data_IF_554983200754
#
_entry.id   IF_554983200754
#
_cell.length_a   1.000
_cell.length_b   1.000
_cell.length_c   1.000
_cell.angle_alpha   90.00
_cell.angle_beta   90.00
_cell.angle_gamma   90.00
#
_symmetry.space_group_name_H-M   'P 1'
#
loop_
_entity.id
_entity.type
_entity.pdbx_description
1 polymer ?
#
# COMPACT_ATOMS: atom_id res chain seq x y z
N UNK A 1 7.86 -27.19 -1.59
CA UNK A 1 8.89 -26.06 -1.91
C UNK A 1 10.00 -26.65 -2.80
N UNK A 2 9.77 -25.81 -3.40
CA UNK A 2 10.99 -25.93 -4.88
C UNK A 2 12.21 -24.74 -4.44
N UNK A 3 13.11 -24.91 -4.22
CA UNK A 3 14.38 -24.12 -3.47
C UNK A 3 15.70 -24.76 -4.39
N UNK A 4 15.94 -23.59 -5.33
CA UNK A 4 16.91 -23.48 -6.17
C UNK A 4 18.32 -23.04 -5.66
N UNK A 5 19.10 -22.92 -4.68
CA UNK A 5 20.26 -22.18 -4.23
C UNK A 5 21.08 -21.69 -4.77
N UNK A 6 21.42 -22.24 -6.68
CA UNK A 6 22.10 -21.44 -7.26
C UNK A 6 20.98 -20.42 -7.80
N UNK A 7 19.96 -20.06 -7.71
CA UNK A 7 19.27 -18.79 -8.27
C UNK A 7 18.21 -18.16 -7.46
N UNK A 8 18.42 -18.44 -6.23
CA UNK A 8 17.79 -17.87 -4.87
C UNK A 8 18.82 -16.81 -4.14
N UNK A 9 18.67 -15.77 -4.29
CA UNK A 9 19.06 -14.94 -2.63
C UNK A 9 18.86 -15.55 -1.45
N UNK A 10 20.03 -16.26 -0.98
CA UNK A 10 20.08 -16.57 0.62
C UNK A 10 19.55 -15.64 1.68
N UNK A 11 18.20 -16.10 2.47
CA UNK A 11 17.60 -15.23 3.45
C UNK A 11 16.87 -16.13 4.30
N UNK A 12 15.84 -15.20 4.98
CA UNK A 12 14.10 -15.76 5.21
C UNK A 12 13.53 -14.66 4.63
N UNK A 13 12.34 -15.40 4.90
CA UNK A 13 10.83 -15.13 4.34
C UNK A 13 9.96 -14.69 5.53
N UNK A 14 10.00 -13.16 5.60
CA UNK A 14 8.64 -13.33 6.36
C UNK A 14 7.47 -12.84 5.77
N UNK A 15 6.60 -13.31 6.34
CA UNK A 15 5.05 -13.49 5.43
C UNK A 15 3.96 -13.24 7.03
N UNK A 16 2.51 -13.11 6.41
CA UNK A 16 1.83 -12.59 7.43
C UNK A 16 0.46 -13.14 7.45
N UNK A 17 -0.19 -14.86 7.62
CA UNK A 17 -0.80 -15.05 6.97
C UNK A 17 -2.25 -13.98 6.87
N UNK A 18 -3.28 -13.39 6.05
CA UNK A 18 -4.31 -13.05 6.45
C UNK A 18 -5.56 -13.22 7.19
N UNK A 19 -6.07 -12.59 8.10
CA UNK A 19 -6.92 -13.22 9.09
C UNK A 19 -6.35 -13.84 10.59
N UNK A 20 -4.93 -13.59 10.34
CA UNK A 20 -4.04 -14.59 11.67
C UNK A 20 -3.48 -13.53 12.80
N UNK A 21 -3.29 -13.86 13.86
CA UNK A 21 -2.49 -12.93 14.69
C UNK A 21 -1.25 -13.16 15.10
N UNK A 22 -0.82 -13.73 13.52
CA UNK A 22 1.00 -14.08 13.40
C UNK A 22 2.07 -13.61 12.98
N UNK A 23 2.91 -13.40 12.93
CA UNK A 23 4.03 -12.86 12.07
C UNK A 23 4.80 -14.37 12.31
N UNK A 24 5.51 -14.85 10.56
CA UNK A 24 6.49 -15.76 10.72
C UNK A 24 7.57 -15.69 10.11
N UNK A 25 8.61 -15.59 10.33
CA UNK A 25 10.18 -15.91 9.48
C UNK A 25 10.45 -16.56 9.52
N UNK A 26 10.44 -17.46 8.00
CA UNK A 26 11.16 -19.14 7.96
C UNK A 26 12.39 -19.09 6.64
N UNK A 27 13.29 -20.01 7.04
CA UNK A 27 14.76 -20.16 6.38
C UNK A 27 13.97 -20.66 4.49
N UNK A 28 14.82 -20.56 3.82
CA UNK A 28 14.95 -21.26 2.93
C UNK A 28 14.22 -22.59 2.00
N UNK A 29 14.51 -23.42 3.50
CA UNK A 29 13.47 -24.82 2.98
C UNK A 29 12.53 -24.58 3.88
N UNK A 30 11.81 -23.41 4.13
CA UNK A 30 10.54 -22.96 4.49
C UNK A 30 10.39 -23.80 6.34
N UNK A 31 10.99 -24.27 6.92
CA UNK A 31 11.19 -23.99 8.70
C UNK A 31 10.88 -22.69 9.31
N UNK A 32 10.17 -22.68 10.25
CA UNK A 32 10.01 -21.18 11.10
C UNK A 32 11.12 -21.31 11.82
N UNK A 33 11.79 -19.68 11.89
CA UNK A 33 12.75 -19.79 12.90
C UNK A 33 12.29 -18.74 13.52
N UNK A 34 11.13 -17.30 13.60
CA UNK A 34 10.89 -16.98 14.17
C UNK A 34 9.31 -16.91 14.57
N UNK A 35 8.79 -16.14 15.26
CA UNK A 35 7.10 -16.32 15.37
C UNK A 35 6.67 -14.96 16.42
N UNK A 36 6.41 -14.43 15.76
CA UNK A 36 5.51 -12.79 16.53
C UNK A 36 4.08 -13.80 16.79
N UNK A 37 3.67 -13.42 17.80
CA UNK A 37 2.30 -13.82 18.26
C UNK A 37 1.51 -12.10 18.86
N UNK A 38 1.28 -11.48 18.11
CA UNK A 38 0.27 -10.00 17.88
C UNK A 38 -0.87 -10.17 18.72
N UNK A 39 -1.05 -8.93 19.45
CA UNK A 39 -2.37 -9.08 19.80
C UNK A 39 -4.00 -8.95 19.41
N UNK A 40 -3.87 -8.80 18.03
CA UNK A 40 -5.08 -9.08 17.13
C UNK A 40 -4.38 -9.03 16.20
N UNK A 41 -5.36 -9.36 14.89
CA UNK A 41 -5.33 -9.58 13.50
C UNK A 41 -4.87 -8.82 12.77
N UNK A 42 -3.56 -9.00 12.04
CA UNK A 42 -2.91 -8.21 11.13
C UNK A 42 -3.95 -7.77 10.01
N UNK A 43 -3.89 -6.10 10.11
CA UNK A 43 -4.70 -5.16 9.07
C UNK A 43 -4.06 -5.89 7.81
N UNK A 44 -2.99 -5.75 7.26
CA UNK A 44 -2.56 -6.24 6.02
C UNK A 44 -1.21 -6.69 5.88
N UNK A 45 -0.08 -6.56 6.65
CA UNK A 45 1.00 -6.84 6.56
C UNK A 45 1.97 -6.26 7.30
N UNK A 46 3.20 -6.82 7.59
CA UNK A 46 3.88 -6.36 8.63
C UNK A 46 5.61 -6.88 8.00
N UNK A 47 6.58 -5.84 8.38
CA UNK A 47 7.95 -5.88 8.05
C UNK A 47 9.09 -5.67 9.26
N UNK A 48 10.36 -6.03 8.86
CA UNK A 48 11.44 -5.94 9.90
C UNK A 48 11.80 -4.67 9.36
N UNK A 49 12.26 -3.98 10.60
CA UNK A 49 12.89 -2.93 10.72
C UNK A 49 14.52 -3.02 10.95
N UNK A 50 15.66 -1.81 10.38
CA UNK A 50 17.02 -2.59 10.46
C UNK A 50 17.26 -3.11 12.07
N UNK A 51 16.47 -2.62 12.87
CA UNK A 51 17.42 -2.95 14.80
C UNK A 51 16.71 -4.15 14.53
N UNK A 52 16.00 -4.80 14.08
CA UNK A 52 15.18 -6.15 14.03
C UNK A 52 14.22 -6.86 14.56
N UNK A 53 13.27 -5.31 14.73
CA UNK A 53 12.27 -5.30 15.46
C UNK A 53 10.82 -5.43 14.29
N UNK A 54 9.79 -5.98 14.61
CA UNK A 54 8.67 -6.41 13.56
C UNK A 54 7.82 -4.75 13.65
N UNK A 55 7.44 -4.17 12.46
CA UNK A 55 6.55 -3.19 12.49
C UNK A 55 5.17 -3.67 12.00
N UNK A 56 4.31 -3.63 12.61
CA UNK A 56 2.93 -4.53 11.80
C UNK A 56 1.61 -2.90 11.70
N UNK A 57 0.71 -3.45 11.54
CA UNK A 57 -0.38 -2.79 11.80
C UNK A 57 -1.48 -3.80 11.92
N UNK A 58 -2.06 -3.62 13.07
CA UNK A 58 -3.25 -4.75 13.46
C UNK A 58 -4.74 -3.58 13.55
N UNK A 59 -5.57 -4.67 13.55
CA UNK A 59 -6.68 -4.61 12.84
C UNK A 59 -7.97 -3.73 15.10
N UNK A 60 -8.40 -2.35 14.46
CA UNK A 60 -9.29 -1.97 15.39
C UNK A 60 -10.89 -2.38 15.18
N UNK A 61 -11.09 -3.46 15.08
CA UNK A 61 -12.36 -3.63 14.47
C UNK A 61 -13.51 -3.27 14.48
N UNK A 62 -14.13 -2.68 15.97
CA UNK A 62 -15.19 -1.60 16.62
C UNK A 62 -14.76 -0.53 16.11
N UNK A 63 -13.81 0.14 15.57
CA UNK A 63 -13.36 1.45 15.28
C UNK A 63 -13.19 1.88 14.22
N UNK A 64 -12.89 1.12 13.43
CA UNK A 64 -12.81 1.23 11.69
C UNK A 64 -13.94 1.13 11.25
N UNK A 65 -13.81 2.01 9.79
CA UNK A 65 -14.23 1.76 8.99
C UNK A 65 -14.33 0.35 8.12
N UNK A 66 -15.45 -0.49 8.34
CA UNK A 66 -16.02 -1.97 7.87
C UNK A 66 -15.46 -2.10 5.81
N UNK A 67 -14.17 -1.26 5.88
CA UNK A 67 -13.80 -1.21 4.48
C UNK A 67 -12.23 -2.48 4.24
N UNK A 68 -11.98 -2.96 2.96
CA UNK A 68 -10.70 -3.57 2.65
C UNK A 68 -9.46 -2.93 3.47
N UNK A 69 -8.61 -4.01 3.78
CA UNK A 69 -7.42 -3.53 4.28
C UNK A 69 -7.44 -2.24 5.54
N UNK A 70 -8.34 -2.85 6.59
CA UNK A 70 -8.09 -2.04 7.43
C UNK A 70 -6.97 -2.16 8.61
N UNK A 71 -6.65 -1.27 9.05
CA UNK A 71 -5.27 -1.75 9.99
C UNK A 71 -6.09 -0.50 11.53
N UNK A 72 -5.46 0.25 11.86
CA UNK A 72 -5.80 1.26 12.93
C UNK A 72 -4.58 1.39 14.01
N UNK A 73 -3.82 0.31 14.61
CA UNK A 73 -3.09 0.16 15.67
C UNK A 73 -1.63 -0.21 15.06
N UNK A 74 -0.86 0.69 14.86
CA UNK A 74 0.73 0.71 14.43
C UNK A 74 1.48 0.20 15.93
N UNK A 75 2.12 -1.28 15.52
CA UNK A 75 3.01 -1.53 16.51
C UNK A 75 4.40 -1.98 16.09
N UNK A 76 5.51 -1.65 16.92
CA UNK A 76 6.70 -1.69 16.92
C UNK A 76 7.04 -3.52 18.18
N UNK A 77 7.56 -4.27 17.35
CA UNK A 77 7.42 -5.80 17.87
C UNK A 77 9.01 -5.43 18.51
N UNK A 78 9.63 -6.40 19.74
CA UNK A 78 10.82 -6.60 19.95
C UNK A 78 10.98 -7.96 19.78
N UNK A 79 12.19 -8.65 19.35
CA UNK A 79 12.24 -10.10 19.17
C UNK A 79 11.57 -11.04 19.41
N UNK A 80 11.22 -10.88 21.26
CA UNK A 80 10.85 -11.40 22.16
C UNK A 80 9.79 -11.15 22.43
N UNK A 81 8.52 -10.11 21.70
CA UNK A 81 7.83 -10.41 21.32
C UNK A 81 6.75 -9.21 22.36
N UNK A 82 7.79 -8.07 22.73
CA UNK A 82 7.37 -7.05 23.60
C UNK A 82 6.86 -5.69 22.51
N UNK A 83 6.30 -5.05 23.19
CA UNK A 83 5.97 -4.10 22.34
C UNK A 83 6.66 -2.78 22.90
N UNK A 84 7.43 -2.39 21.89
CA UNK A 84 8.39 -1.31 22.08
C UNK A 84 7.61 0.32 21.80
N UNK A 85 6.83 0.24 20.86
CA UNK A 85 6.46 1.30 20.24
C UNK A 85 4.71 0.88 20.08
N UNK A 86 3.99 2.11 19.96
CA UNK A 86 2.75 1.96 19.15
C UNK A 86 2.11 3.24 19.00
N UNK A 87 0.97 3.53 17.98
CA UNK A 87 0.51 4.56 17.76
C UNK A 87 -0.91 4.05 16.89
N UNK A 88 -2.14 4.70 18.04
CA UNK A 88 -3.48 4.57 17.33
C UNK A 88 -4.09 5.46 16.45
N UNK A 89 -4.16 5.13 14.98
CA UNK A 89 -5.15 6.11 14.71
C UNK A 89 -6.10 5.11 13.69
N UNK A 90 -7.73 4.80 14.26
CA UNK A 90 -8.76 4.33 13.83
C UNK A 90 -9.15 4.39 12.55
N UNK A 91 -8.69 4.94 11.42
CA UNK A 91 -9.16 5.28 10.47
C UNK A 91 -7.83 5.18 9.61
N UNK A 92 -6.54 4.42 10.01
CA UNK A 92 -5.08 3.92 9.39
C UNK A 92 -5.64 2.99 8.24
N UNK A 93 -4.94 2.86 6.88
CA UNK A 93 -5.35 1.76 6.34
C UNK A 93 -4.01 1.29 5.25
N UNK A 94 -4.22 0.17 4.75
CA UNK A 94 -2.87 -0.53 3.72
C UNK A 94 -1.82 -0.44 4.26
N UNK A 95 -1.33 0.62 3.55
CA UNK A 95 0.44 0.54 4.14
C UNK A 95 1.05 2.04 5.09
N UNK A 96 2.15 1.98 5.73
CA UNK A 96 3.30 2.28 6.57
C UNK A 96 4.28 2.38 5.78
N UNK A 97 5.12 2.92 6.45
CA UNK A 97 6.71 3.22 6.65
C UNK A 97 7.39 3.46 7.74
N UNK A 98 8.44 3.28 7.90
CA UNK A 98 8.98 3.87 9.10
C UNK A 98 10.31 4.50 8.47
N UNK A 99 10.45 5.63 8.63
CA UNK A 99 11.34 6.44 7.64
C UNK A 99 12.86 6.24 8.71
N UNK A 100 14.17 6.61 8.19
CA UNK A 100 15.68 6.31 9.00
C UNK A 100 15.45 7.86 10.20
N UNK A 101 14.49 8.57 9.99
CA UNK A 101 14.60 9.61 11.24
C UNK A 101 14.08 9.14 12.28
N UNK A 102 13.41 8.31 11.87
CA UNK A 102 12.00 7.37 13.59
C UNK A 102 11.00 7.77 12.89
N UNK A 103 10.67 8.93 11.60
CA UNK A 103 9.19 9.20 12.07
C UNK A 103 7.85 7.79 10.78
N UNK A 104 7.07 7.66 11.03
CA UNK A 104 5.69 7.17 10.29
C UNK A 104 4.87 7.35 9.83
N UNK A 105 5.39 7.79 8.30
CA UNK A 105 4.11 7.77 7.24
C UNK A 105 3.43 6.54 7.04
N UNK A 106 1.84 7.13 6.40
CA UNK A 106 0.95 5.53 6.58
C UNK A 106 0.10 6.18 6.02
N UNK A 107 -1.31 5.69 5.40
CA UNK A 107 -2.22 5.79 5.28
C UNK A 107 -3.67 6.18 5.54
N UNK A 108 -4.39 6.82 5.58
CA UNK A 108 -5.79 6.59 6.15
C UNK A 108 -7.07 7.52 5.64
N UNK A 109 -8.14 6.55 5.73
CA UNK A 109 -9.17 7.52 5.32
C UNK A 109 -9.79 8.61 6.28
N UNK A 110 -10.54 9.48 4.69
CA UNK A 110 -11.05 10.97 5.48
C UNK A 110 -12.35 10.14 4.60
N UNK A 111 -13.80 10.46 5.63
CA UNK A 111 -15.34 10.57 5.49
C UNK A 111 -15.68 11.43 4.55
N UNK A 112 -16.46 11.10 3.65
CA UNK A 112 -16.92 12.67 3.00
C UNK A 112 -18.92 11.71 3.13
N UNK A 113 -19.43 12.67 3.79
CA UNK A 113 -21.01 12.65 4.00
C UNK A 113 -21.42 13.89 3.42
N UNK A 114 -20.77 15.07 3.24
CA UNK A 114 -21.45 16.09 2.14
C UNK A 114 -21.81 15.71 0.70
N UNK A 115 -23.14 15.85 0.66
CA UNK A 115 -23.13 15.44 -0.85
C UNK A 115 -22.89 16.26 -1.37
N UNK A 116 -22.62 17.43 -1.59
CA UNK A 116 -21.56 18.45 -2.86
C UNK A 116 -20.26 18.48 -3.16
N UNK A 117 -19.67 17.97 -2.36
CA UNK A 117 -18.46 17.21 -2.14
C UNK A 117 -18.57 15.80 -2.90
N UNK A 118 -19.02 14.86 -2.45
CA UNK A 118 -19.57 13.48 -2.51
C UNK A 118 -19.78 13.86 -4.83
N UNK A 119 -20.09 14.85 -4.72
CA UNK A 119 -20.63 14.99 -6.38
C UNK A 119 -19.78 15.20 -6.89
N UNK A 120 -18.35 16.03 -6.83
CA UNK A 120 -17.19 16.11 -7.47
C UNK A 120 -16.49 14.79 -7.52
N UNK A 121 -16.50 14.09 -6.72
CA UNK A 121 -15.87 12.78 -6.97
C UNK A 121 -15.97 12.21 -8.27
N UNK A 122 -14.89 12.09 -9.11
CA UNK A 122 -15.21 12.02 -10.55
C UNK A 122 -14.97 10.80 -10.81
N UNK A 123 -16.44 9.22 -11.85
CA UNK A 123 -15.98 8.32 -12.20
C UNK A 123 -16.94 7.07 -11.31
N UNK A 124 -16.24 6.01 -11.48
CA UNK A 124 -17.05 4.83 -10.68
C UNK A 124 -18.36 4.73 -11.10
N UNK A 125 -19.18 3.78 -10.41
CA UNK A 125 -20.41 2.98 -10.24
C UNK A 125 -21.02 3.94 -9.87
N UNK A 126 -22.10 4.47 -9.70
CA UNK A 126 -23.40 5.74 -9.38
C UNK A 126 -23.57 5.04 -8.07
N UNK A 127 -24.65 4.96 -6.88
CA UNK A 127 -25.06 4.41 -6.18
C UNK A 127 -24.14 3.21 -5.55
N UNK A 128 -23.31 3.58 -5.41
CA UNK A 128 -22.23 1.99 -4.78
C UNK A 128 -21.59 2.98 -3.76
N UNK A 129 -22.11 3.95 -3.05
CA UNK A 129 -21.54 4.60 -2.07
C UNK A 129 -21.34 4.07 -0.85
N UNK A 130 -20.35 3.98 0.41
CA UNK A 130 -20.46 2.82 1.20
C UNK A 130 -21.64 3.78 2.31
N UNK A 131 -22.37 3.17 2.99
CA UNK A 131 -23.25 4.15 3.90
C UNK A 131 -23.42 5.44 3.99
N UNK A 132 -23.87 6.17 2.59
CA UNK A 132 -24.26 7.41 2.43
C UNK A 132 -22.62 8.16 2.53
N UNK A 133 -21.76 7.32 2.29
CA UNK A 133 -20.57 8.01 2.28
C UNK A 133 -19.27 7.88 1.29
N UNK A 134 -18.52 8.76 0.79
CA UNK A 134 -17.11 8.28 -0.08
C UNK A 134 -16.30 8.34 1.03
N UNK A 135 -15.43 7.11 0.76
CA UNK A 135 -14.14 7.22 1.69
C UNK A 135 -13.01 8.01 0.64
N UNK A 136 -11.84 8.51 1.16
CA UNK A 136 -10.86 9.21 0.53
C UNK A 136 -10.13 8.78 1.03
N UNK A 137 -8.60 9.13 0.87
CA UNK A 137 -7.41 8.71 1.40
C UNK A 137 -6.51 9.98 1.98
N UNK A 138 -5.83 10.27 2.97
CA UNK A 138 -4.73 11.36 3.83
C UNK A 138 -3.95 10.45 3.94
N UNK A 139 -2.59 11.25 3.52
CA UNK A 139 -1.58 10.50 3.88
C UNK A 139 -0.79 11.42 5.01
N UNK A 140 -0.28 10.61 6.05
CA UNK A 140 0.02 11.08 7.14
C UNK A 140 1.44 10.79 7.52
N UNK A 141 2.21 11.73 8.10
CA UNK A 141 3.50 11.64 8.77
C UNK A 141 3.51 11.79 10.24
N UNK A 142 4.10 11.21 11.11
CA UNK A 142 3.92 11.32 12.75
C UNK A 142 5.41 11.23 12.82
N UNK A 143 5.82 11.91 14.25
CA UNK A 143 7.41 11.52 14.79
C UNK A 143 6.97 10.54 15.76
N UNK A 144 8.11 9.98 16.07
CA UNK A 144 8.41 8.99 17.06
C UNK A 144 7.18 9.16 18.42
N UNK A 145 7.02 10.15 18.89
CA UNK A 145 5.89 10.72 19.42
C UNK A 145 4.37 10.69 19.49
N UNK A 146 4.20 10.09 17.99
CA UNK A 146 2.83 10.33 17.54
C UNK A 146 2.61 11.86 17.34
N UNK A 147 2.92 13.12 17.11
CA UNK A 147 2.41 14.12 16.81
C UNK A 147 2.50 14.41 15.39
N UNK A 148 1.27 14.58 14.53
CA UNK A 148 1.39 14.66 13.35
C UNK A 148 2.10 15.83 13.27
N UNK A 149 2.80 16.18 11.69
CA UNK A 149 4.19 16.72 11.11
C UNK A 149 3.88 16.81 9.85
N UNK A 150 3.54 15.82 8.84
CA UNK A 150 3.28 16.67 7.43
C UNK A 150 1.38 15.55 7.35
N UNK A 151 0.81 16.11 6.59
CA UNK A 151 -0.15 15.75 5.29
C UNK A 151 -0.82 15.54 4.55
N UNK A 152 -0.65 14.84 3.31
CA UNK A 152 -1.10 15.17 2.03
C UNK A 152 -2.29 14.59 2.05
N UNK A 153 -3.74 15.38 1.24
CA UNK A 153 -4.99 15.06 1.72
C UNK A 153 -5.68 15.14 0.10
N UNK A 154 -6.08 14.25 -0.36
CA UNK A 154 -6.86 14.53 -1.55
C UNK A 154 -8.06 15.08 -2.16
N UNK A 155 -8.19 15.65 -1.19
CA UNK A 155 -9.27 16.47 -1.17
C UNK A 155 -9.04 18.03 -1.82
N UNK A 156 -7.91 18.25 -1.09
CA UNK A 156 -7.36 19.65 -0.87
C UNK A 156 -6.51 20.03 -1.98
N UNK A 157 -5.54 18.40 -2.05
CA UNK A 157 -4.10 18.99 -2.58
C UNK A 157 -4.12 18.40 -3.70
N UNK A 158 -4.93 17.76 -4.01
CA UNK A 158 -5.31 16.68 -5.72
C UNK A 158 -6.52 17.48 -6.62
N UNK A 159 -5.76 17.49 -7.84
CA UNK A 159 -6.76 17.88 -8.97
C UNK A 159 -7.66 16.26 -8.79
N UNK A 160 -9.00 16.32 -8.51
CA UNK A 160 -10.05 14.88 -8.58
C UNK A 160 -10.26 14.94 -9.87
N UNK A 161 -10.34 15.77 -10.69
CA UNK A 161 -10.96 15.63 -12.26
C UNK A 161 -10.10 14.98 -12.93
N UNK A 162 -8.78 14.92 -12.76
CA UNK A 162 -7.56 14.41 -13.64
C UNK A 162 -7.66 12.45 -12.66
N UNK A 163 -8.06 12.57 -12.32
CA UNK A 163 -7.90 10.89 -12.03
C UNK A 163 -9.22 10.45 -11.41
N UNK A 164 -10.32 10.16 -12.35
CA UNK A 164 -11.38 9.51 -12.01
C UNK A 164 -11.02 8.43 -11.48
N UNK A 165 -11.80 7.93 -11.11
CA UNK A 165 -12.56 6.05 -10.62
C UNK A 165 -12.66 5.61 -11.65
N UNK A 166 -11.55 4.17 -12.18
CA UNK A 166 -12.16 3.71 -13.28
C UNK A 166 -13.65 3.43 -13.19
N UNK A 167 -14.27 3.55 -14.34
CA UNK A 167 -15.35 2.98 -14.30
C UNK A 167 -16.51 1.82 -14.02
N UNK A 168 -15.57 0.64 -14.24
CA UNK A 168 -16.08 -0.68 -13.59
C UNK A 168 -15.84 -0.30 -11.97
N UNK A 169 -15.39 0.02 -11.60
CA UNK A 169 -15.03 0.25 -9.91
C UNK A 169 -16.44 0.86 -9.31
N UNK A 170 -16.86 0.67 -7.99
CA UNK A 170 -17.68 0.95 -6.50
C UNK A 170 -17.09 2.15 -6.25
N UNK A 171 -17.80 3.13 -5.80
CA UNK A 171 -17.41 4.85 -5.17
C UNK A 171 -17.29 4.77 -4.17
N UNK A 172 -17.48 3.51 -3.41
CA UNK A 172 -17.21 3.48 -1.86
C UNK A 172 -16.06 4.20 -1.32
N UNK A 173 -14.85 3.57 -1.80
CA UNK A 173 -13.67 4.48 -1.84
C UNK A 173 -13.03 5.13 -3.43
N UNK A 174 -13.13 6.67 -3.24
CA UNK A 174 -12.10 7.32 -4.08
C UNK A 174 -10.64 7.66 -3.63
N UNK A 175 -10.02 6.91 -4.67
CA UNK A 175 -8.46 6.59 -4.57
C UNK A 175 -7.82 5.30 -4.54
N UNK A 176 -8.31 5.11 -2.73
CA UNK A 176 -7.65 3.35 -2.54
C UNK A 176 -6.45 3.76 -2.11
N UNK A 177 -5.74 4.36 -1.54
CA UNK A 177 -4.18 4.20 -1.65
C UNK A 177 -3.81 2.99 -1.06
N UNK A 178 -3.36 2.00 -1.74
CA UNK A 178 -2.83 0.68 -1.31
C UNK A 178 -1.31 0.61 -1.08
N UNK A 179 -0.60 1.97 -1.32
CA UNK A 179 0.70 1.82 -1.37
C UNK A 179 1.22 3.21 -0.83
N UNK A 180 2.36 3.12 0.54
CA UNK A 180 2.46 4.71 0.08
C UNK A 180 4.11 4.79 1.22
N UNK A 181 4.58 4.93 0.18
CA UNK A 181 6.64 4.84 0.21
C UNK A 181 7.21 5.99 0.17
N UNK A 182 8.39 6.42 1.33
CA UNK A 182 9.01 7.35 1.08
C UNK A 182 9.94 7.38 0.04
N UNK A 183 10.62 8.10 -0.71
CA UNK A 183 11.93 8.27 -1.68
C UNK A 183 12.73 8.75 -0.97
N UNK A 184 13.97 8.06 -2.04
CA UNK A 184 15.24 7.85 -1.66
C UNK A 184 15.84 9.76 -1.64
N UNK A 185 14.84 10.45 -2.81
CA UNK A 185 15.02 12.03 -2.73
C UNK A 185 14.31 12.70 -1.33
N UNK A 186 13.75 12.15 -0.39
CA UNK A 186 13.09 12.59 0.40
C UNK A 186 11.33 13.14 -0.39
N UNK A 187 10.98 13.12 -1.14
CA UNK A 187 9.33 12.65 -1.83
C UNK A 187 8.60 11.44 -1.30
N UNK A 188 7.54 11.55 -1.34
CA UNK A 188 6.12 10.18 -1.31
C UNK A 188 5.56 9.94 -2.29
N UNK A 189 5.67 8.64 -2.67
CA UNK A 189 5.06 8.02 -3.71
C UNK A 189 4.35 7.19 -3.50
N UNK A 190 3.18 7.26 -3.99
CA UNK A 190 1.83 6.54 -3.08
C UNK A 190 0.82 6.07 -4.79
N UNK A 191 0.51 4.89 -4.39
CA UNK A 191 -0.36 4.51 -5.07
C UNK A 191 -1.96 4.39 -5.02
N UNK A 192 -2.35 4.91 -6.07
CA UNK A 192 -4.13 4.89 -5.73
C UNK A 192 -4.86 3.82 -7.23
N UNK A 193 -5.29 2.96 -6.08
CA UNK A 193 -5.59 0.99 -7.41
C UNK A 193 -6.96 1.57 -7.93
N UNK A 194 -7.78 2.34 -7.39
CA UNK A 194 -9.09 3.08 -7.87
C UNK A 194 -9.39 3.86 -9.02
N UNK A 195 -8.01 4.57 -9.31
CA UNK A 195 -7.55 5.14 -9.95
C UNK A 195 -6.74 4.93 -11.57
N UNK A 196 -6.21 3.48 -10.98
CA UNK A 196 -5.29 2.80 -12.13
C UNK A 196 -3.72 3.72 -12.11
N UNK A 197 -3.14 4.65 -10.95
CA UNK A 197 -2.83 5.78 -11.08
C UNK A 197 -1.51 5.55 -9.89
N UNK A 198 0.24 5.92 -10.08
CA UNK A 198 0.95 5.66 -9.04
C UNK A 198 0.98 6.96 -9.75
N UNK A 199 1.70 7.90 -8.08
CA UNK A 199 2.13 9.73 -8.24
C UNK A 199 3.34 9.73 -7.26
N UNK A 200 3.92 10.43 -7.34
CA UNK A 200 5.05 11.39 -6.54
C UNK A 200 4.74 12.64 -6.09
N UNK A 201 4.57 13.05 -5.02
CA UNK A 201 4.47 14.12 -4.46
C UNK A 201 5.41 14.55 -3.78
N UNK A 202 5.81 15.89 -4.02
CA UNK A 202 6.76 16.32 -3.63
C UNK A 202 6.94 16.89 -2.24
N UNK A 203 7.06 16.13 -1.65
CA UNK A 203 6.89 16.79 0.10
C UNK A 203 6.85 18.17 0.68
N UNK A 204 7.46 19.25 0.16
CA UNK A 204 7.65 20.58 0.50
C UNK A 204 6.55 20.86 0.23
N UNK A 205 6.25 20.95 -1.07
CA UNK A 205 5.17 21.96 -1.75
C UNK A 205 3.58 21.08 -2.10
N UNK A 206 4.02 19.96 -1.63
CA UNK A 206 2.56 19.23 -2.04
C UNK A 206 1.97 18.36 -2.95
N UNK A 207 2.66 19.23 -4.14
CA UNK A 207 1.76 19.23 -5.43
C UNK A 207 2.77 17.74 -6.34
N UNK A 208 1.68 17.03 -6.70
CA UNK A 208 2.41 15.67 -7.97
C UNK A 208 3.00 16.42 -8.56
N UNK A 209 4.55 16.12 -8.51
CA UNK A 209 5.44 16.45 -9.79
C UNK A 209 5.81 15.28 -10.55
N UNK A 210 5.14 14.03 -10.71
CA UNK A 210 5.05 12.78 -11.88
C UNK A 210 3.87 11.94 -11.40
N UNK A 211 3.57 11.44 -11.92
CA UNK A 211 2.73 10.15 -12.12
C UNK A 211 2.29 9.44 -13.27
N UNK A 212 1.83 8.40 -13.42
CA UNK A 212 1.62 7.47 -14.59
C UNK A 212 0.50 6.53 -13.84
N UNK A 213 -0.39 7.14 -15.24
CA UNK A 213 -2.35 6.41 -14.75
C UNK A 213 -2.21 5.49 -15.62
N UNK A 214 -1.88 4.69 -16.42
CA UNK A 214 -2.06 3.37 -17.04
C UNK A 214 -2.81 2.04 -16.65
N UNK A 215 -3.73 2.14 -17.25
CA UNK A 215 -4.97 0.84 -17.16
C UNK A 215 -4.30 -0.45 -17.70
N UNK A 216 -3.28 -0.73 -18.06
CA UNK A 216 -2.41 -1.53 -18.73
C UNK A 216 -1.74 -2.89 -17.48
N UNK A 217 -1.30 -2.47 -17.16
CA UNK A 217 -0.81 -3.00 -15.61
C UNK A 217 -1.86 -3.04 -14.41
N UNK A 218 -3.30 -2.83 -14.62
CA UNK A 218 -4.13 -3.37 -13.60
C UNK A 218 -3.87 -3.43 -12.45
N UNK A 219 -4.61 -2.14 -11.77
CA UNK A 219 -4.72 -1.88 -9.74
C UNK A 219 -3.42 -2.54 -9.67
N UNK A 220 -2.10 -1.96 -9.65
CA UNK A 220 -0.91 -2.18 -9.35
C UNK A 220 -0.94 -1.85 -7.72
N UNK A 221 0.19 -2.74 -7.47
CA UNK A 221 0.41 -2.52 -5.75
C UNK A 221 2.10 -2.30 -5.67
N UNK A 222 1.78 -2.08 -4.11
CA UNK A 222 3.56 -2.05 -4.06
C UNK A 222 5.09 -1.27 -4.46
N UNK A 223 4.12 0.26 -4.71
CA UNK A 223 5.02 0.85 -5.66
C UNK A 223 6.64 1.65 -4.48
N UNK A 224 7.83 1.59 -5.35
CA UNK A 224 8.37 2.03 -4.60
C UNK A 224 9.53 2.87 -5.65
N UNK A 225 10.21 3.28 -5.25
CA UNK A 225 11.47 4.31 -6.13
C UNK A 225 12.63 3.56 -5.42
N UNK A 226 13.52 2.90 -6.23
CA UNK A 226 14.75 2.35 -6.02
C UNK A 226 15.79 3.48 -6.12
N UNK A 227 16.91 3.12 -5.66
CA UNK A 227 18.08 3.89 -4.99
C UNK A 227 18.45 4.42 -6.46
N UNK A 228 18.40 3.59 -7.57
CA UNK A 228 18.85 3.87 -9.25
C UNK A 228 17.80 5.32 -9.75
N UNK A 229 17.00 5.45 -8.48
CA UNK A 229 15.83 6.52 -9.33
C UNK A 229 14.57 5.72 -10.53
N UNK A 230 14.73 4.34 -10.45
CA UNK A 230 13.75 3.45 -10.85
C UNK A 230 12.46 3.73 -10.18
N UNK A 231 11.46 3.28 -10.62
CA UNK A 231 9.77 3.06 -10.26
C UNK A 231 9.76 1.50 -10.11
N UNK A 232 9.52 0.59 -9.34
CA UNK A 232 9.55 -1.00 -9.20
C UNK A 232 7.80 -1.11 -8.60
N UNK A 233 7.29 -1.77 -9.05
CA UNK A 233 5.69 -1.62 -8.30
C UNK A 233 5.28 -3.48 -8.93
N UNK A 234 4.18 -3.91 -8.65
CA UNK A 234 3.52 -4.83 -8.60
C UNK A 234 2.55 -4.79 -9.72
N UNK A 235 2.23 -5.62 -11.19
CA UNK A 235 1.20 -5.24 -12.02
C UNK A 235 0.33 -6.41 -11.32
N UNK A 236 -0.72 -6.45 -11.08
CA UNK A 236 -1.47 -6.87 -11.05
C UNK A 236 -2.19 -7.56 -12.36
N UNK A 237 -2.02 -7.08 -13.53
CA UNK A 237 -2.59 -7.62 -14.60
C UNK A 237 -3.63 -7.11 -15.16
N UNK A 238 -4.24 -6.51 -16.64
CA UNK A 238 -4.97 -6.21 -17.17
C UNK A 238 -6.28 -7.01 -16.00
N UNK A 239 -7.02 -5.73 -16.18
CA UNK A 239 -8.80 -6.35 -15.77
C UNK A 239 -8.68 -7.21 -14.98
N UNK A 240 -8.83 -7.30 -14.11
CA UNK A 240 -9.18 -8.50 -12.43
C UNK A 240 -10.88 -8.17 -12.64
N UNK A 241 -11.35 -7.42 -13.11
CA UNK A 241 -12.95 -7.82 -13.14
C UNK A 241 -13.74 -7.66 -14.35
N UNK A 242 -13.12 -7.24 -15.28
CA UNK A 242 -13.59 -7.74 -16.54
C UNK A 242 -13.32 -8.96 -17.79
N UNK A 243 -12.29 -8.74 -17.75
CA UNK A 243 -11.48 -10.54 -18.65
C UNK A 243 -10.23 -11.08 -18.22
N UNK A 244 -10.12 -10.86 -16.46
CA UNK A 244 -8.84 -11.62 -16.06
C UNK A 244 -7.48 -11.05 -16.49
N UNK A 245 -6.81 -11.38 -16.01
CA UNK A 245 -5.17 -10.92 -16.34
C UNK A 245 -4.89 -12.35 -17.32
N UNK A 246 -5.09 -11.43 -18.87
CA UNK A 246 -4.27 -12.01 -19.93
C UNK A 246 -3.00 -12.45 -20.22
N UNK A 247 -2.46 -11.65 -19.46
CA UNK A 247 -1.06 -11.88 -19.53
C UNK A 247 0.02 -12.04 -17.78
N UNK A 248 -1.12 -11.96 -17.07
CA UNK A 248 -0.77 -12.75 -15.92
C UNK A 248 -0.41 -11.47 -15.17
N UNK A 249 -0.06 -11.47 -13.97
CA UNK A 249 0.45 -11.14 -13.03
C UNK A 249 2.33 -10.23 -12.99
N UNK A 250 2.68 -8.89 -12.40
CA UNK A 250 4.29 -9.01 -13.34
C UNK A 250 4.59 -8.19 -12.50
N UNK A 251 5.93 -8.20 -11.49
CA UNK A 251 7.13 -7.14 -11.35
C UNK A 251 7.53 -6.53 -12.81
N UNK A 252 7.23 -5.19 -11.97
CA UNK A 252 7.32 -4.30 -13.04
C UNK A 252 8.97 -2.75 -12.60
N UNK A 253 9.74 -2.68 -13.64
CA UNK A 253 10.41 -1.62 -13.27
C UNK A 253 10.24 -0.55 -14.44
N UNK A 254 9.92 0.90 -13.77
CA UNK A 254 10.30 1.67 -15.52
C UNK A 254 11.23 3.03 -14.72
N UNK A 255 11.52 3.52 -15.97
CA UNK A 255 12.24 4.48 -15.95
C UNK A 255 11.45 5.49 -15.45
N UNK A 256 10.75 6.96 -14.49
CA UNK A 256 9.82 7.63 -14.30
C UNK A 256 10.12 8.87 -15.59
N UNK A 257 11.41 9.39 -15.83
CA UNK A 257 11.49 10.23 -16.78
C UNK A 257 11.01 9.64 -18.74
N UNK A 258 10.77 8.75 -19.11
CA UNK A 258 10.52 8.06 -20.04
C UNK A 258 9.20 7.17 -19.91
N UNK A 259 8.52 7.05 -18.63
CA UNK A 259 7.43 5.89 -18.31
C UNK A 259 7.93 4.78 -19.46
N UNK A 260 9.00 4.14 -19.33
CA UNK A 260 9.31 3.06 -20.28
C UNK A 260 9.58 1.93 -19.28
N UNK A 261 9.33 0.71 -19.65
CA UNK A 261 9.75 -0.30 -18.73
C UNK A 261 10.72 -1.04 -18.93
N UNK A 262 12.11 -0.72 -17.92
CA UNK A 262 13.09 -1.52 -17.99
C UNK A 262 13.95 -2.63 -17.99
N UNK A 263 12.79 -3.10 -16.90
CA UNK A 263 12.24 -4.69 -16.58
C UNK A 263 11.34 -5.40 -15.96
N UNK A 264 11.32 -6.59 -16.05
CA UNK A 264 9.86 -7.17 -15.78
C UNK A 264 10.12 -8.22 -15.62
N UNK A 265 9.06 -9.56 -14.26
CA UNK A 265 9.39 -10.61 -14.24
C UNK A 265 7.56 -10.96 -14.19
N UNK A 266 7.75 -12.15 -15.15
CA UNK A 266 6.14 -12.20 -15.42
C UNK A 266 5.97 -14.15 -14.78
N UNK A 267 6.97 -14.81 -14.05
CA UNK A 267 7.08 -16.07 -13.88
C UNK A 267 7.14 -16.86 -15.25
N UNK A 268 7.52 -18.20 -14.96
CA UNK A 268 7.50 -19.09 -15.83
C UNK A 268 7.23 -20.84 -15.51
N UNK A 269 5.80 -21.22 -16.18
CA UNK A 269 5.80 -20.56 -17.57
C UNK A 269 4.87 -19.14 -17.11
N UNK A 270 4.49 -18.96 -18.18
CA UNK A 270 3.76 -17.13 -18.43
C UNK A 270 2.13 -17.80 -17.35
N UNK A 271 1.49 -16.91 -16.53
CA UNK A 271 0.28 -17.22 -15.75
C UNK A 271 0.66 -17.98 -14.77
N UNK A 272 1.55 -18.47 -14.57
CA UNK A 272 2.44 -18.98 -13.06
C UNK A 272 2.31 -18.17 -12.19
N UNK A 273 2.37 -16.93 -12.38
CA UNK A 273 2.45 -15.64 -11.54
C UNK A 273 0.99 -14.66 -11.21
N UNK A 274 0.31 -15.18 -10.52
CA UNK A 274 -1.32 -14.69 -10.86
C UNK A 274 -1.51 -14.50 -9.06
N UNK A 275 -1.70 -12.97 -9.21
CA UNK A 275 -2.25 -12.27 -8.12
C UNK A 275 -4.24 -12.31 -8.33
N UNK A 276 -4.90 -12.47 -7.13
CA UNK A 276 -6.19 -12.60 -7.41
C UNK A 276 -6.71 -11.12 -6.47
#
# INVERSE_FOLDING_TARGET
>A
LQHNPRKSTQGYTLFTPLGLYNTYLIDMEGTVVHKWDLPNDVGNYAYLLENGNLLSAIRTPDENPQLPANGGHLIEVDWDGNIVWEYIDHLQHHDFRRKPNGNTVYAAWKKITDPDIMKLVPGGIEGTEHDGAIYTDVIREINPTGNLIWEWDVLTDMNMNQFPIDPTIQRHEYAHANTVSPCPNGDVIVNWRNNNTMAMIDYKTKKIKWFLNDISYGQHHDVQMLENGNILFFANGADVHTHGPETGSRVVEIDPKTNEEVWNYSGSPPRSFVSW
#
